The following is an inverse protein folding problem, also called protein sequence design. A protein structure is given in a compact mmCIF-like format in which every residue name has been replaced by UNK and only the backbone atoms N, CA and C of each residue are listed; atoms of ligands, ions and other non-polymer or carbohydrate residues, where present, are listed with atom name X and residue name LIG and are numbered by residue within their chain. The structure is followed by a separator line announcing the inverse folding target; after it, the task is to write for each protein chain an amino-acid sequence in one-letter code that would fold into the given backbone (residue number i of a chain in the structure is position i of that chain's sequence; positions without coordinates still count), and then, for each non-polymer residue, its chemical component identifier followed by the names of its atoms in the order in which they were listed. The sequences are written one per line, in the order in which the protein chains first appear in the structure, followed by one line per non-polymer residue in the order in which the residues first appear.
data_IF_514360362828
#
_entry.id   IF_514360362828
#
_cell.length_a   1.000
_cell.length_b   1.000
_cell.length_c   1.000
_cell.angle_alpha   90.00
_cell.angle_beta   90.00
_cell.angle_gamma   90.00
#
_symmetry.space_group_name_H-M   'P 1'
#
loop_
_entity.id
_entity.type
_entity.pdbx_description
1 polymer ?
#
# COMPACT_ATOMS: atom_id res chain seq x y z
N UNK A 1 -18.08 -11.81 0.41
CA UNK A 1 -19.19 -11.01 1.43
C UNK A 1 -19.05 -9.38 0.44
N UNK A 2 -20.03 -9.26 -0.77
CA UNK A 2 -20.53 -8.41 -1.12
C UNK A 2 -20.80 -7.29 -0.21
N UNK A 3 -20.02 -5.89 -0.45
CA UNK A 3 -20.15 -4.50 0.81
C UNK A 3 -21.14 -4.27 -0.24
N UNK A 4 -22.32 -3.83 0.49
CA UNK A 4 -23.32 -3.54 -0.55
C UNK A 4 -23.07 -1.82 -0.15
N UNK A 5 -22.29 -1.64 -1.02
CA UNK A 5 -22.84 -0.10 -1.50
C UNK A 5 -24.22 0.94 -1.09
N UNK A 6 -24.14 2.18 0.04
CA UNK A 6 -25.10 2.47 0.57
C UNK A 6 -25.79 3.08 -0.72
N UNK A 7 -27.32 2.79 -0.62
CA UNK A 7 -28.16 3.25 -1.79
C UNK A 7 -28.10 4.84 -1.47
N UNK A 8 -28.37 5.59 -2.77
CA UNK A 8 -28.05 7.19 -2.76
C UNK A 8 -29.74 7.62 -2.06
N UNK A 9 -29.26 8.46 -1.17
CA UNK A 9 -30.18 9.01 -0.12
C UNK A 9 -30.53 10.97 -0.23
N UNK A 10 -31.37 11.33 -0.14
CA UNK A 10 -31.62 12.77 -0.28
C UNK A 10 -30.90 13.76 0.52
N UNK A 11 -30.03 12.76 1.61
CA UNK A 11 -29.38 14.09 2.16
C UNK A 11 -27.68 13.75 1.50
N UNK A 12 -27.50 12.91 0.90
CA UNK A 12 -26.17 13.27 0.13
C UNK A 12 -26.20 14.36 -0.53
N UNK A 13 -27.16 14.88 -1.33
CA UNK A 13 -26.79 16.30 -2.23
C UNK A 13 -26.52 17.35 -1.12
N UNK A 14 -26.84 17.56 0.20
CA UNK A 14 -26.48 18.53 0.95
C UNK A 14 -25.55 18.03 1.56
N UNK A 15 -24.69 16.51 1.61
CA UNK A 15 -23.89 16.58 2.11
C UNK A 15 -22.43 16.60 1.25
N UNK A 16 -23.04 16.79 -0.53
CA UNK A 16 -21.78 16.69 -1.38
C UNK A 16 -21.54 18.47 -1.28
N UNK A 17 -22.76 19.27 -0.68
CA UNK A 17 -22.12 21.12 -0.85
C UNK A 17 -21.39 20.73 0.50
N UNK A 18 -21.47 20.47 1.40
CA UNK A 18 -20.38 20.74 2.91
C UNK A 18 -18.96 19.83 2.97
N UNK A 19 -18.95 18.79 2.24
CA UNK A 19 -18.07 17.67 2.33
C UNK A 19 -16.55 18.33 2.05
N UNK A 20 -16.86 19.05 0.79
CA UNK A 20 -15.61 19.90 0.13
C UNK A 20 -15.15 20.84 1.30
N UNK A 21 -15.80 21.89 1.75
CA UNK A 21 -15.19 22.72 2.86
C UNK A 21 -14.77 21.71 4.10
N UNK A 22 -15.18 20.45 4.50
CA UNK A 22 -15.01 19.65 5.80
C UNK A 22 -13.44 19.16 5.16
N UNK A 23 -13.14 18.71 3.54
CA UNK A 23 -12.14 18.23 3.29
C UNK A 23 -10.81 18.77 3.27
N UNK A 24 -11.11 20.38 3.23
CA UNK A 24 -10.12 21.71 3.69
C UNK A 24 -9.12 21.24 4.91
N UNK A 25 -9.97 21.06 6.05
CA UNK A 25 -9.36 20.56 6.73
C UNK A 25 -7.66 19.28 6.94
N UNK A 26 -7.79 18.87 5.39
CA UNK A 26 -6.59 18.17 5.04
C UNK A 26 -5.68 18.46 5.50
N UNK A 27 -5.30 20.45 5.56
CA UNK A 27 -4.45 21.24 5.57
C UNK A 27 -4.35 21.69 7.17
N UNK A 28 -5.55 21.38 8.16
CA UNK A 28 -4.78 21.85 9.56
C UNK A 28 -3.58 22.07 9.98
N UNK A 29 -3.34 23.00 10.71
CA UNK A 29 -2.01 22.64 11.72
C UNK A 29 -2.27 21.58 12.71
N UNK A 30 -2.90 21.24 13.04
CA UNK A 30 -2.95 19.67 13.79
C UNK A 30 -3.37 18.36 13.28
N UNK A 31 -2.08 17.64 13.48
CA UNK A 31 -2.35 16.61 12.89
C UNK A 31 -3.44 15.26 13.45
N UNK A 32 -4.14 15.43 14.20
CA UNK A 32 -4.78 15.11 15.05
C UNK A 32 -6.49 15.23 13.84
N UNK A 33 -6.70 16.39 13.56
CA UNK A 33 -7.68 17.46 12.62
C UNK A 33 -7.41 16.46 11.31
N UNK A 34 -6.44 16.20 10.67
CA UNK A 34 -5.23 15.57 9.55
C UNK A 34 -6.28 14.45 9.03
N UNK A 35 -5.78 13.73 10.67
CA UNK A 35 -5.50 12.19 10.80
C UNK A 35 -7.27 11.96 10.54
N UNK A 36 -8.19 12.60 11.16
CA UNK A 36 -9.60 12.39 11.20
C UNK A 36 -10.13 12.91 10.16
N UNK A 37 -9.81 14.05 9.22
CA UNK A 37 -9.94 14.06 8.13
C UNK A 37 -9.94 13.37 6.79
N UNK A 38 -8.85 12.27 6.95
CA UNK A 38 -8.22 11.30 6.13
C UNK A 38 -9.37 10.15 6.34
N UNK A 39 -9.96 9.50 7.47
CA UNK A 39 -10.72 8.83 7.94
C UNK A 39 -11.82 9.00 7.49
N UNK A 40 -12.39 10.28 7.62
CA UNK A 40 -13.96 10.24 7.04
C UNK A 40 -13.61 10.68 5.64
N UNK A 41 -12.77 11.03 4.75
CA UNK A 41 -12.79 10.81 3.23
C UNK A 41 -12.24 9.29 3.10
N UNK A 42 -11.92 8.19 3.96
CA UNK A 42 -11.82 7.05 3.26
C UNK A 42 -13.01 6.11 3.66
N UNK A 43 -13.51 6.82 4.71
CA UNK A 43 -14.81 6.25 4.99
C UNK A 43 -15.89 6.88 3.50
N UNK A 44 -15.91 8.01 3.12
CA UNK A 44 -16.56 8.59 2.34
C UNK A 44 -16.37 8.04 0.85
N UNK A 45 -15.12 7.69 0.50
CA UNK A 45 -14.19 6.49 -0.64
C UNK A 45 -14.74 5.64 -0.62
N UNK A 46 -15.08 4.89 0.28
CA UNK A 46 -15.20 3.36 0.56
C UNK A 46 -17.11 3.53 0.31
N UNK A 47 -17.86 3.70 0.94
CA UNK A 47 -18.97 4.06 1.24
C UNK A 47 -19.84 4.64 0.17
N UNK A 48 -19.35 5.52 -0.15
CA UNK A 48 -20.49 6.53 -0.99
C UNK A 48 -19.72 7.62 -1.95
N UNK A 49 -18.62 7.09 -2.65
CA UNK A 49 -17.40 7.69 -3.73
C UNK A 49 -17.86 8.99 -4.64
N UNK A 50 -18.91 8.64 -5.00
CA UNK A 50 -20.06 10.24 -5.77
C UNK A 50 -20.04 11.40 -5.14
N UNK A 51 -20.07 11.38 -3.73
CA UNK A 51 -19.55 12.42 -2.44
C UNK A 51 -18.21 13.28 -2.80
N UNK A 52 -17.19 12.15 -2.90
CA UNK A 52 -15.65 12.60 -3.75
C UNK A 52 -15.64 12.74 -4.65
N UNK A 53 -16.18 12.33 -5.49
CA UNK A 53 -14.89 11.82 -7.00
C UNK A 53 -14.90 13.21 -7.89
N UNK A 54 -15.79 14.28 -7.86
CA UNK A 54 -15.59 15.65 -7.95
C UNK A 54 -14.82 16.56 -7.41
N UNK A 55 -13.91 15.98 -6.27
CA UNK A 55 -12.98 16.71 -5.46
C UNK A 55 -12.20 16.41 -5.49
N UNK A 56 -11.22 15.06 -5.86
CA UNK A 56 -10.57 14.41 -6.03
C UNK A 56 -9.00 15.56 -6.74
N UNK A 57 -9.31 15.88 -7.84
CA UNK A 57 -8.32 17.00 -8.39
C UNK A 57 -7.67 17.43 -7.33
N UNK A 58 -8.87 18.00 -6.22
CA UNK A 58 -8.25 18.92 -5.14
C UNK A 58 -7.83 18.47 -3.92
N UNK A 59 -7.80 17.24 -3.64
CA UNK A 59 -7.78 16.44 -2.39
C UNK A 59 -6.58 15.90 -2.51
N UNK A 60 -6.22 14.76 -3.78
CA UNK A 60 -5.54 14.21 -4.28
C UNK A 60 -4.16 14.82 -3.68
N UNK A 61 -3.65 16.18 -4.10
CA UNK A 61 -2.34 16.38 -3.91
C UNK A 61 -2.26 16.63 -2.45
N UNK A 62 -3.16 16.87 -1.35
CA UNK A 62 -2.92 16.89 -0.06
C UNK A 62 -2.90 15.40 0.27
N UNK A 63 -3.20 14.16 0.23
CA UNK A 63 -3.57 13.07 0.19
C UNK A 63 -2.31 12.50 -0.04
N UNK A 64 -1.79 13.07 -0.74
CA UNK A 64 -0.56 12.38 -1.09
C UNK A 64 0.64 12.98 -0.36
N UNK A 65 0.76 14.37 0.09
CA UNK A 65 1.60 14.87 1.02
C UNK A 65 2.00 14.40 2.18
N UNK A 66 0.50 14.26 2.68
CA UNK A 66 0.45 13.11 4.29
C UNK A 66 0.86 11.60 3.79
N UNK A 67 1.26 11.23 2.75
CA UNK A 67 1.94 9.78 2.64
C UNK A 67 3.61 10.28 3.18
N UNK A 68 3.97 11.54 3.38
CA UNK A 68 5.65 11.81 3.35
C UNK A 68 6.09 11.82 4.73
N UNK A 69 7.18 11.18 4.84
CA UNK A 69 7.91 11.27 6.19
C UNK A 69 8.39 12.77 6.02
N UNK A 70 7.95 12.89 7.51
CA UNK A 70 7.83 14.51 7.78
C UNK A 70 9.21 14.11 9.49
N UNK A 71 10.47 14.70 9.02
CA UNK A 71 11.64 14.40 9.76
C UNK A 71 11.41 15.23 11.28
N UNK A 72 10.75 16.51 11.00
CA UNK A 72 10.38 17.27 12.02
C UNK A 72 9.41 16.59 13.30
N UNK A 73 8.16 15.73 12.81
CA UNK A 73 7.62 14.82 13.63
C UNK A 73 8.33 13.61 14.23
N UNK A 74 9.93 13.30 13.95
CA UNK A 74 10.47 11.60 14.29
C UNK A 74 11.51 12.25 15.55
N UNK A 75 11.29 11.62 16.75
CA UNK A 75 12.34 11.96 17.64
C UNK A 75 12.71 10.35 18.39
N UNK A 76 14.00 10.52 18.69
CA UNK A 76 14.70 9.65 19.69
C UNK A 76 14.68 10.14 20.62
N UNK A 77 14.04 8.93 21.11
CA UNK A 77 14.09 8.80 23.43
C UNK A 77 15.46 8.12 23.52
N UNK A 78 16.25 8.41 24.66
CA UNK A 78 17.40 7.55 24.75
C UNK A 78 16.89 7.25 26.39
N UNK A 79 16.62 5.53 26.19
CA UNK A 79 16.45 4.75 27.59
C UNK A 79 18.06 3.78 27.58
N UNK A 80 19.05 4.47 28.28
CA UNK A 80 20.25 4.09 28.55
C UNK A 80 21.08 3.52 27.04
N UNK A 81 21.45 2.52 27.03
CA UNK A 81 21.92 1.89 26.01
C UNK A 81 20.86 1.53 25.20
N UNK A 82 19.83 1.64 25.00
CA UNK A 82 18.70 1.98 24.34
C UNK A 82 18.40 2.73 23.49
N UNK A 83 18.08 2.84 22.06
CA UNK A 83 17.62 3.92 21.64
C UNK A 83 16.15 3.60 21.03
N UNK A 84 14.76 4.64 21.27
CA UNK A 84 13.47 4.37 20.58
C UNK A 84 13.19 5.63 20.22
N UNK A 85 13.19 5.70 18.48
CA UNK A 85 12.15 6.42 17.97
C UNK A 85 10.67 5.93 17.61
N UNK A 86 10.27 7.49 18.10
CA UNK A 86 8.84 7.89 17.89
C UNK A 86 8.64 8.88 16.66
N UNK A 87 7.98 8.70 16.11
CA UNK A 87 7.06 9.05 15.09
C UNK A 87 5.80 9.53 14.96
N UNK A 88 5.89 10.56 15.51
CA UNK A 88 4.65 11.55 16.02
C UNK A 88 3.28 11.70 14.23
N UNK A 89 4.01 11.20 13.21
CA UNK A 89 3.26 11.38 12.21
C UNK A 89 3.30 10.23 11.60
N UNK A 90 3.35 9.54 12.05
CA UNK A 90 3.12 7.53 11.76
C UNK A 90 1.69 7.03 11.30
N UNK A 91 1.03 7.83 12.17
CA UNK A 91 -0.35 7.67 12.08
C UNK A 91 -1.31 7.84 11.24
N UNK A 92 -1.06 9.40 10.74
CA UNK A 92 -1.22 10.05 9.38
C UNK A 92 -1.12 9.51 8.59
N UNK A 93 0.39 8.98 8.15
CA UNK A 93 0.97 8.08 7.15
C UNK A 93 0.15 7.49 6.77
N UNK A 94 0.11 6.43 7.69
CA UNK A 94 -0.99 5.11 7.60
C UNK A 94 -2.28 5.63 7.31
N UNK A 95 -3.39 6.20 7.73
CA UNK A 95 -4.54 6.63 7.45
C UNK A 95 -4.53 7.28 5.84
N UNK A 96 -3.59 7.82 5.59
CA UNK A 96 -3.44 8.83 4.01
C UNK A 96 -2.59 6.94 2.99
N UNK A 97 -2.31 5.74 3.08
CA UNK A 97 -2.02 4.90 2.85
C UNK A 97 -3.38 3.77 2.84
N UNK A 98 -4.03 4.12 3.69
CA UNK A 98 -5.60 3.18 3.70
C UNK A 98 -6.37 3.91 2.36
N UNK A 99 -6.60 5.04 2.84
CA UNK A 99 -7.16 5.87 1.33
C UNK A 99 -6.74 5.88 0.17
N UNK A 100 -5.31 5.82 -0.09
CA UNK A 100 -4.84 5.26 -1.60
C UNK A 100 -5.49 3.93 -1.92
N UNK A 101 -5.37 3.20 -0.70
CA UNK A 101 -5.47 1.23 -0.90
C UNK A 101 -7.02 1.51 -1.39
N UNK A 102 -8.41 2.03 -0.48
CA UNK A 102 -9.57 2.61 -0.69
C UNK A 102 -9.78 3.23 -2.24
N UNK A 103 -9.24 3.60 -2.61
CA UNK A 103 -9.24 4.48 -3.86
C UNK A 103 -9.15 3.63 -4.99
N UNK A 104 -8.02 2.46 -5.04
CA UNK A 104 -7.83 1.69 -5.78
C UNK A 104 -9.21 0.97 -6.50
N UNK A 105 -9.98 0.66 -5.48
CA UNK A 105 -11.38 0.27 -5.88
C UNK A 105 -12.98 1.01 -6.15
N UNK A 106 -12.72 2.53 -5.56
CA UNK A 106 -13.50 3.00 -6.06
C UNK A 106 -13.65 4.33 -7.18
N UNK A 107 -12.36 4.87 -7.19
CA UNK A 107 -12.13 5.92 -8.38
C UNK A 107 -10.68 5.68 -8.75
N UNK A 108 -10.43 4.55 -9.32
CA UNK A 108 -8.90 4.20 -10.06
C UNK A 108 -8.79 4.91 -11.32
N UNK A 109 -10.23 5.73 -12.09
CA UNK A 109 -10.12 6.33 -12.95
C UNK A 109 -9.90 7.79 -13.25
N UNK A 110 -9.72 7.87 -11.91
CA UNK A 110 -9.71 9.56 -11.24
C UNK A 110 -8.15 9.51 -11.04
N UNK A 111 -7.49 8.54 -11.05
CA UNK A 111 -5.61 9.15 -10.30
C UNK A 111 -5.21 8.83 -11.35
N UNK A 112 -3.91 9.82 -10.90
CA UNK A 112 -2.57 9.60 -12.33
C UNK A 112 -1.71 8.51 -11.53
N UNK A 113 -2.20 7.53 -12.50
CA UNK A 113 -1.32 6.24 -12.06
C UNK A 113 0.04 6.69 -11.76
N UNK A 114 0.79 6.99 -12.46
CA UNK A 114 2.20 7.44 -12.29
C UNK A 114 2.82 8.14 -10.99
N UNK A 115 1.85 9.20 -10.54
CA UNK A 115 2.11 9.73 -9.87
C UNK A 115 1.71 8.94 -8.53
N UNK A 116 0.40 8.26 -8.57
CA UNK A 116 0.35 7.11 -7.14
C UNK A 116 1.51 6.18 -7.51
N UNK A 117 1.58 5.58 -8.32
CA UNK A 117 2.67 5.01 -8.50
C UNK A 117 4.20 5.27 -7.51
N UNK A 118 4.41 6.53 -7.65
CA UNK A 118 5.83 6.99 -7.17
C UNK A 118 5.58 6.89 -5.22
N UNK A 119 4.13 7.33 -4.88
CA UNK A 119 3.51 7.15 -3.36
C UNK A 119 3.83 6.20 -2.87
N UNK A 120 3.56 4.72 -4.10
CA UNK A 120 3.46 3.67 -3.85
C UNK A 120 4.73 2.98 -3.09
N UNK A 121 5.94 3.63 -4.12
CA UNK A 121 7.28 3.26 -3.97
C UNK A 121 7.91 3.61 -2.73
N UNK A 122 7.49 4.85 -2.29
CA UNK A 122 8.00 5.68 -0.82
C UNK A 122 7.14 4.37 0.03
N UNK A 123 6.10 4.26 0.16
CA UNK A 123 5.41 3.25 1.07
C UNK A 123 6.15 1.88 1.27
N UNK A 124 6.95 1.48 0.25
CA UNK A 124 7.55 0.08 -0.17
C UNK A 124 8.85 0.17 0.88
N UNK A 125 9.34 0.86 1.19
CA UNK A 125 10.26 1.59 2.22
C UNK A 125 10.01 2.22 3.65
N UNK A 126 8.84 2.26 4.25
CA UNK A 126 8.48 3.39 5.18
C UNK A 126 8.20 2.33 6.13
N UNK A 127 7.90 2.04 7.37
CA UNK A 127 7.18 1.47 8.54
C UNK A 127 6.90 0.25 8.53
N UNK A 128 6.91 -0.68 8.92
CA UNK A 128 5.92 -2.21 8.84
C UNK A 128 4.39 -2.47 8.43
N UNK A 129 4.42 -1.18 9.11
CA UNK A 129 2.47 -1.69 8.64
C UNK A 129 1.97 -1.04 7.63
N UNK A 130 2.87 -0.40 7.09
CA UNK A 130 2.76 1.00 5.76
C UNK A 130 3.30 0.20 4.29
N UNK A 131 3.93 -0.55 4.77
CA UNK A 131 5.08 -1.77 4.18
C UNK A 131 4.03 -2.89 3.84
N UNK A 132 3.59 -3.32 4.70
CA UNK A 132 2.35 -4.68 4.60
C UNK A 132 1.26 -4.15 3.38
N UNK A 133 0.52 -2.44 4.15
CA UNK A 133 -0.45 -2.14 3.08
C UNK A 133 0.08 -2.03 1.50
N UNK A 134 1.09 -1.40 1.20
CA UNK A 134 1.78 -1.12 -0.22
C UNK A 134 2.01 -2.17 -0.61
N UNK A 135 2.67 -3.77 -0.12
CA UNK A 135 2.26 -5.13 -0.84
C UNK A 135 1.39 -5.19 -0.99
N UNK A 136 0.28 -5.29 -0.53
CA UNK A 136 -0.82 -5.23 -1.33
C UNK A 136 -1.71 -4.56 -1.76
N UNK A 137 -1.13 -3.65 -2.26
CA UNK A 137 -1.78 -2.24 -3.19
C UNK A 137 -0.88 -2.66 -4.39
N UNK A 138 0.41 -3.05 -4.07
CA UNK A 138 1.30 -3.42 -5.06
C UNK A 138 0.76 -4.58 -5.73
N UNK A 139 0.47 -5.55 -5.34
CA UNK A 139 -0.34 -6.78 -5.92
C UNK A 139 -1.41 -6.52 -6.47
N UNK A 140 -2.38 -5.67 -5.88
CA UNK A 140 -2.99 -5.20 -6.96
C UNK A 140 -3.09 -4.26 -8.41
N UNK A 141 -2.22 -3.15 -8.30
CA UNK A 141 -2.16 -2.35 -9.33
C UNK A 141 -0.98 -3.56 -10.47
N UNK A 142 -0.65 -4.58 -10.18
CA UNK A 142 0.36 -5.38 -11.03
C UNK A 142 -1.29 -6.17 -11.85
N UNK A 143 -2.08 -6.30 -11.14
CA UNK A 143 -3.73 -6.82 -12.62
C UNK A 143 -4.66 -5.57 -12.59
N UNK A 144 -4.02 -4.53 -12.00
CA UNK A 144 -5.40 -3.38 -12.54
C UNK A 144 -4.87 -2.37 -13.68
N UNK A 145 -3.57 -2.56 -13.45
CA UNK A 145 -2.50 -1.36 -14.39
C UNK A 145 -1.26 -1.85 -14.63
N UNK A 146 -1.30 -3.21 -15.19
CA UNK A 146 -0.13 -4.03 -15.52
C UNK A 146 1.11 -3.14 -16.23
N UNK A 147 0.52 -2.14 -17.34
CA UNK A 147 1.49 -1.57 -18.56
C UNK A 147 2.05 -0.06 -17.62
N UNK A 148 1.68 0.13 -16.34
CA UNK A 148 2.05 1.18 -16.22
C UNK A 148 3.18 0.70 -14.42
N UNK A 149 2.98 -0.19 -14.14
CA UNK A 149 3.18 -0.93 -13.18
C UNK A 149 4.99 -1.52 -14.35
N UNK A 150 4.78 -1.83 -15.50
CA UNK A 150 6.08 -2.39 -15.63
C UNK A 150 7.39 -1.53 -16.37
N UNK A 151 6.55 -0.44 -16.67
CA UNK A 151 7.54 1.03 -16.50
C UNK A 151 8.39 1.45 -15.40
N UNK A 152 7.47 0.83 -14.17
CA UNK A 152 8.41 1.64 -12.83
C UNK A 152 8.76 0.18 -12.50
N UNK A 153 9.24 -1.10 -12.61
CA UNK A 153 9.35 -2.49 -12.38
C UNK A 153 10.48 -2.34 -11.80
N UNK A 154 11.96 -1.74 -11.99
CA UNK A 154 12.58 -1.57 -11.80
C UNK A 154 12.97 -0.87 -10.24
N UNK A 155 12.38 0.29 -10.15
CA UNK A 155 12.20 1.16 -9.35
C UNK A 155 11.81 0.20 -7.47
N UNK A 156 10.30 -0.28 -8.22
CA UNK A 156 9.60 -1.35 -7.10
C UNK A 156 10.36 -2.85 -6.77
N UNK A 157 11.21 -3.07 -7.42
CA UNK A 157 12.01 -4.26 -7.63
C UNK A 157 12.75 -3.67 -5.85
N UNK A 158 13.34 -3.10 -6.25
CA UNK A 158 14.65 -2.93 -5.32
C UNK A 158 13.86 -2.85 -4.02
N UNK A 159 13.07 -1.88 -3.27
CA UNK A 159 12.80 -2.41 -2.12
C UNK A 159 12.43 -3.25 -1.55
N UNK A 160 11.76 -4.12 -2.39
CA UNK A 160 11.53 -5.71 -2.11
C UNK A 160 12.36 -6.70 -1.80
N UNK A 161 13.28 -6.37 -2.84
CA UNK A 161 14.60 -7.28 -2.34
C UNK A 161 15.34 -6.62 -1.25
N UNK A 162 15.40 -5.39 -0.81
CA UNK A 162 16.05 -5.12 0.40
C UNK A 162 15.23 -5.41 1.21
N UNK A 163 13.66 -5.54 1.26
CA UNK A 163 13.06 -6.34 2.24
C UNK A 163 13.24 -8.13 3.11
N UNK A 164 13.35 -8.52 1.34
CA UNK A 164 13.40 -9.83 1.51
C UNK A 164 15.00 -10.33 2.24
N UNK A 165 16.32 -9.37 1.83
CA UNK A 165 17.34 -9.65 2.16
C UNK A 165 17.97 -9.40 3.59
N UNK A 166 16.98 -8.62 4.24
CA UNK A 166 17.18 -7.96 5.25
C UNK A 166 17.53 -8.86 6.61
N UNK A 167 18.49 -8.98 7.22
CA UNK A 167 18.80 -10.26 8.09
C UNK A 167 19.11 -9.10 9.91
N UNK A 168 17.54 -10.14 10.62
CA UNK A 168 17.26 -9.83 12.34
C UNK A 168 18.71 -9.69 12.88
N UNK A 169 19.46 -8.69 13.27
CA UNK A 169 20.24 -9.29 14.38
C UNK A 169 19.62 -10.53 15.70
N UNK A 170 21.12 -11.17 15.71
CA UNK A 170 21.22 -12.41 16.59
C UNK A 170 20.45 -12.13 17.89
N UNK A 171 20.43 -10.89 18.58
CA UNK A 171 20.20 -11.01 19.68
C UNK A 171 18.95 -10.61 19.82
N UNK A 172 18.22 -10.29 18.83
CA UNK A 172 16.58 -9.77 18.54
C UNK A 172 15.54 -10.41 19.36
N UNK A 173 14.60 -9.81 19.72
CA UNK A 173 13.35 -10.40 20.35
C UNK A 173 12.78 -11.40 19.00
N UNK A 174 11.96 -12.37 19.92
CA UNK A 174 11.70 -13.55 18.77
C UNK A 174 10.28 -12.58 17.45
N UNK A 175 9.86 -11.75 18.32
CA UNK A 175 8.75 -10.77 17.78
C UNK A 175 9.53 -9.78 16.12
N UNK A 176 10.43 -9.78 16.26
CA UNK A 176 11.38 -8.97 15.76
C UNK A 176 11.63 -10.13 14.29
N UNK A 177 12.15 -11.49 14.57
CA UNK A 177 11.72 -12.46 13.67
C UNK A 177 10.78 -13.24 12.92
N UNK A 178 9.67 -12.77 13.60
CA UNK A 178 8.24 -13.07 13.43
C UNK A 178 7.84 -11.84 12.54
N UNK A 179 8.00 -10.86 12.90
CA UNK A 179 7.78 -9.65 11.89
C UNK A 179 8.54 -9.81 10.57
N UNK A 180 9.64 -10.12 10.49
CA UNK A 180 10.72 -9.94 9.53
C UNK A 180 10.49 -11.14 8.45
N UNK A 181 9.97 -12.21 9.28
CA UNK A 181 9.21 -13.42 7.84
C UNK A 181 7.75 -13.07 7.82
N UNK A 182 7.05 -12.12 8.26
CA UNK A 182 5.60 -11.66 7.96
C UNK A 182 6.18 -10.81 6.61
N UNK A 183 6.86 -10.10 6.73
CA UNK A 183 7.35 -8.84 6.01
C UNK A 183 7.89 -9.88 4.54
N UNK A 184 8.59 -10.65 4.60
CA UNK A 184 9.33 -11.71 3.49
C UNK A 184 8.38 -12.55 2.83
N UNK A 185 7.52 -12.59 3.52
CA UNK A 185 6.13 -13.63 2.68
C UNK A 185 5.14 -12.90 2.06
N UNK A 186 4.90 -11.15 2.82
CA UNK A 186 4.13 -10.58 1.80
C UNK A 186 4.41 -9.78 0.64
N UNK A 187 6.31 -9.45 0.73
CA UNK A 187 6.91 -8.91 -0.33
C UNK A 187 6.72 -9.96 -1.58
N UNK A 188 7.04 -11.34 -0.94
CA UNK A 188 7.72 -12.54 -2.34
C UNK A 188 5.66 -12.84 -2.74
N UNK A 189 4.77 -12.39 -1.95
CA UNK A 189 3.37 -12.10 -2.79
C UNK A 189 3.20 -11.15 -3.87
N UNK A 190 3.51 -9.77 -4.04
CA UNK A 190 3.60 -8.77 -4.62
C UNK A 190 5.13 -8.97 -5.61
N UNK A 191 6.09 -9.59 -5.07
CA UNK A 191 7.18 -10.31 -6.31
C UNK A 191 6.46 -11.48 -7.40
N UNK A 192 5.29 -12.26 -6.81
CA UNK A 192 5.10 -13.15 -7.72
C UNK A 192 3.88 -12.26 -8.48
N UNK A 193 3.02 -11.36 -8.01
CA UNK A 193 1.92 -11.01 -8.75
C UNK A 193 3.12 -9.72 -9.58
N UNK A 194 3.64 -9.15 -9.59
CA UNK A 194 4.57 -8.70 -10.82
C UNK A 194 5.72 -9.69 -11.60
N UNK A 195 5.87 -10.91 -10.97
CA UNK A 195 6.11 -11.36 -12.35
C UNK A 195 4.78 -12.48 -13.08
N UNK A 196 3.81 -12.19 -12.76
CA UNK A 196 2.84 -12.44 -13.62
C UNK A 196 2.14 -11.51 -14.07
N UNK A 197 3.01 -10.09 -14.29
CA UNK A 197 2.72 -9.06 -15.47
C UNK A 197 3.52 -9.80 -16.71
N UNK A 198 3.04 -9.78 -18.05
CA UNK A 198 3.81 -10.04 -19.85
C UNK A 198 4.60 -8.93 -19.38
N UNK A 199 6.15 -9.35 -20.06
CA UNK A 199 7.14 -9.13 -20.03
C UNK A 199 8.19 -8.42 -19.22
N UNK A 200 7.62 -8.82 -17.54
CA UNK A 200 8.05 -8.92 -16.41
C UNK A 200 9.80 -9.31 -16.37
N UNK A 201 9.68 -10.08 -17.35
CA UNK A 201 10.64 -11.16 -17.36
C UNK A 201 12.09 -10.52 -18.13
N UNK A 202 11.78 -9.61 -18.35
CA UNK A 202 12.81 -8.61 -19.54
C UNK A 202 13.68 -7.49 -18.89
N UNK A 203 12.83 -7.57 -17.48
CA UNK A 203 13.43 -6.84 -16.22
C UNK A 203 14.98 -7.32 -16.07
N UNK A 204 16.15 -7.06 -16.25
CA UNK A 204 17.69 -7.59 -16.17
C UNK A 204 17.44 -7.54 -13.91
N UNK A 205 16.72 -6.26 -13.32
CA UNK A 205 16.98 -6.56 -12.07
C UNK A 205 15.42 -7.82 -11.60
N UNK A 206 14.70 -7.67 -12.38
CA UNK A 206 13.50 -8.67 -11.95
C UNK A 206 14.32 -10.05 -11.86
N UNK A 207 14.94 -10.34 -13.06
CA UNK A 207 15.49 -11.73 -13.36
C UNK A 207 16.71 -12.18 -12.20
N UNK A 208 17.48 -11.19 -12.01
CA UNK A 208 18.42 -11.07 -10.76
C UNK A 208 18.27 -11.25 -9.51
N UNK A 209 16.73 -10.48 -9.04
CA UNK A 209 16.08 -11.02 -7.97
C UNK A 209 15.70 -12.37 -7.80
N UNK A 210 15.03 -12.70 -8.82
CA UNK A 210 14.58 -14.07 -8.96
C UNK A 210 15.34 -15.13 -9.01
N UNK A 211 16.68 -14.80 -9.88
CA UNK A 211 17.83 -15.61 -9.36
C UNK A 211 18.42 -16.11 -7.91
N UNK A 212 18.35 -14.89 -7.29
CA UNK A 212 18.74 -14.86 -6.24
C UNK A 212 17.87 -15.91 -5.04
N UNK A 213 16.38 -15.49 -5.39
CA UNK A 213 15.55 -16.12 -4.99
C UNK A 213 15.61 -17.71 -4.37
N UNK A 214 15.75 -18.35 -5.59
CA UNK A 214 16.34 -19.56 -6.43
C UNK A 214 17.09 -19.75 -5.87
N UNK A 215 18.23 -19.13 -5.84
CA UNK A 215 19.60 -19.62 -5.47
C UNK A 215 19.58 -19.85 -3.54
N UNK A 216 18.41 -18.80 -2.95
CA UNK A 216 18.28 -19.42 -1.32
C UNK A 216 17.75 -20.56 -1.03
N UNK A 217 17.56 -21.83 -0.24
CA UNK A 217 16.60 -22.60 -0.34
C UNK A 217 15.87 -22.45 0.04
N UNK A 218 15.27 -21.29 1.54
CA UNK A 218 14.22 -20.76 2.37
C UNK A 218 13.55 -20.22 1.61
N UNK A 219 14.39 -19.13 0.98
CA UNK A 219 13.15 -18.20 0.02
C UNK A 219 12.64 -18.66 -1.15
N UNK A 220 13.40 -19.92 -1.80
CA UNK A 220 12.78 -20.63 -2.98
C UNK A 220 11.81 -21.41 -2.61
N UNK A 221 11.69 -22.36 -1.39
CA UNK A 221 10.58 -22.72 -0.81
C UNK A 221 9.42 -21.90 -0.36
N UNK A 222 9.82 -20.79 0.27
CA UNK A 222 8.59 -20.12 0.55
C UNK A 222 7.79 -19.21 -0.56
N UNK A 223 8.79 -18.79 -1.93
CA UNK A 223 8.06 -18.50 -2.81
C UNK A 223 7.03 -19.35 -3.97
N UNK A 224 7.65 -20.68 -3.90
CA UNK A 224 7.12 -22.03 -4.57
C UNK A 224 5.43 -22.05 -3.80
N UNK A 225 5.75 -22.29 -2.28
CA UNK A 225 4.52 -21.88 -1.88
C UNK A 225 3.67 -20.96 -2.12
N UNK A 226 4.14 -19.56 -2.25
CA UNK A 226 2.93 -18.79 -2.62
C UNK A 226 2.70 -18.82 -3.83
N UNK A 227 3.22 -19.24 -4.68
CA UNK A 227 3.17 -19.88 -6.27
C UNK A 227 1.78 -20.51 -6.47
N UNK A 228 2.22 -21.82 -5.39
CA UNK A 228 1.01 -22.49 -5.14
C UNK A 228 -0.66 -21.98 -4.84
N UNK A 229 -0.36 -21.42 -3.50
CA UNK A 229 -1.31 -20.76 -3.25
C UNK A 229 -2.22 -20.05 -4.17
N UNK A 230 -1.18 -18.79 -5.11
CA UNK A 230 -1.60 -17.84 -5.76
C UNK A 230 -2.65 -18.45 -7.18
N UNK A 231 -2.07 -19.89 -7.68
CA UNK A 231 -2.80 -20.68 -8.51
C UNK A 231 -4.14 -21.48 -8.05
N UNK A 232 -3.80 -21.70 -6.91
CA UNK A 232 -5.11 -22.27 -6.54
C UNK A 232 -6.75 -21.28 -6.01
N UNK A 233 -6.11 -19.84 -6.07
CA UNK A 233 -7.00 -18.70 -5.15
C UNK A 233 -7.73 -18.07 -6.78
N UNK A 234 -7.03 -18.57 -7.98
CA UNK A 234 -7.55 -18.57 -9.52
C UNK A 234 -8.19 -18.83 -10.00
N UNK A 235 -7.88 -20.54 -9.12
CA UNK A 235 -9.28 -21.46 -9.58
C UNK A 235 -10.01 -21.67 -8.89
N UNK A 236 -10.32 -20.80 -7.61
CA UNK A 236 -11.76 -21.08 -7.14
C UNK A 236 -12.40 -19.99 -7.57
N UNK A 237 -11.48 -19.04 -7.76
CA UNK A 237 -12.32 -17.89 -8.49
C UNK A 237 -12.74 -18.17 -9.42
N UNK A 238 -12.57 -18.76 -10.71
CA UNK A 238 -12.95 -19.33 -11.85
C UNK A 238 -14.40 -20.21 -11.63
N UNK A 239 -13.70 -20.84 -10.64
CA UNK A 239 -15.40 -21.56 -10.35
C UNK A 239 -16.71 -21.01 -10.15
N UNK A 240 -16.55 -20.34 -9.17
CA UNK A 240 -17.88 -19.67 -8.76
C UNK A 240 -18.16 -18.48 -9.78
N UNK A 241 -17.09 -17.82 -10.53
CA UNK A 241 -18.08 -16.76 -11.74
C UNK A 241 -18.44 -17.28 -13.19
N UNK A 242 -18.81 -18.98 -13.59
CA UNK A 242 -19.07 -19.82 -13.94
C UNK A 242 -20.45 -20.87 -13.22
N UNK A 243 -20.79 -20.45 -12.34
CA UNK A 243 -21.62 -20.88 -11.52
C UNK A 243 -22.99 -20.32 -11.08
#
# INVERSE_FOLDING_TARGET
MQIKREEPQGIDALLRTCIGDFLKTLQDPDLNVRRVALVTFNSAAHNKPTLIRDLLDSVLPHLYNETKVRKELIREVEMGPFKHTLDDGLDIRKAAFECMYTLLDSCLDRLDIFEFLNHVEDGLKDHYDIKMLTYLMLVRLAHLCPSAVLQKLDRLVEPLRATCTTKVKAHSVKQEFEKQDELKRSAMRAVAALLAITDADKSPQMNEFLSYIKSNTEMAAMFESIQKDAQASISDSMVMDTS
#
